data_IF_939191501176
#
_entry.id   IF_939191501176
#
_cell.length_a   1.000
_cell.length_b   1.000
_cell.length_c   1.000
_cell.angle_alpha   90.00
_cell.angle_beta   90.00
_cell.angle_gamma   90.00
#
_symmetry.space_group_name_H-M   'P 1'
#
loop_
_entity.id
_entity.type
_entity.pdbx_description
1 polymer ?
#
# COMPACT_ATOMS: atom_id res chain seq x y z
N UNK A 1 7.34 16.32 8.28
CA UNK A 1 6.19 16.31 8.02
C UNK A 1 5.64 15.22 8.47
N UNK A 2 4.09 15.35 8.55
CA UNK A 2 3.29 14.47 9.24
C UNK A 2 2.91 13.43 8.20
N UNK A 3 2.98 12.11 8.71
CA UNK A 3 2.52 10.96 7.44
C UNK A 3 1.11 11.08 7.33
N UNK A 4 0.79 11.44 6.43
CA UNK A 4 -0.59 11.22 5.25
C UNK A 4 -1.11 9.87 4.60
N UNK A 5 -2.32 10.11 4.91
CA UNK A 5 -3.06 8.34 4.90
C UNK A 5 -3.75 8.99 3.85
N UNK A 6 -3.83 8.19 2.76
CA UNK A 6 -4.72 7.75 1.69
C UNK A 6 -5.57 7.54 1.31
N UNK A 7 -6.85 8.00 0.93
CA UNK A 7 -7.73 7.30 0.73
C UNK A 7 -7.81 6.53 -0.66
N UNK A 8 -8.88 5.26 -0.70
CA UNK A 8 -9.36 4.65 -2.28
C UNK A 8 -9.11 5.07 -3.32
N UNK A 9 -10.08 6.47 -3.72
CA UNK A 9 -9.60 7.45 -4.78
C UNK A 9 -8.50 7.56 -5.01
N UNK A 10 -7.62 8.55 -4.01
CA UNK A 10 -6.18 8.73 -3.96
C UNK A 10 -5.35 7.95 -4.71
N UNK A 11 -5.41 6.46 -4.18
CA UNK A 11 -4.54 5.73 -3.86
C UNK A 11 -4.74 4.66 -5.64
N UNK A 12 -6.06 5.31 -6.50
CA UNK A 12 -6.32 4.61 -7.54
C UNK A 12 -5.29 5.75 -8.43
N UNK A 13 -5.67 7.05 -7.78
CA UNK A 13 -4.84 8.14 -8.91
C UNK A 13 -3.49 7.85 -8.74
N UNK A 14 -2.64 7.65 -7.36
CA UNK A 14 -1.63 7.58 -7.74
C UNK A 14 -1.07 6.27 -7.86
N UNK A 15 -1.26 5.12 -7.96
CA UNK A 15 -0.96 3.60 -8.38
C UNK A 15 -1.54 3.54 -9.96
N UNK A 16 -2.14 3.94 -9.99
CA UNK A 16 -2.23 4.29 -11.48
C UNK A 16 -3.74 3.01 -11.78
N UNK A 17 -3.85 1.83 -10.56
CA UNK A 17 -4.76 0.94 -10.26
C UNK A 17 -6.08 0.62 -10.21
N UNK A 18 -6.89 -0.42 -10.94
CA UNK A 18 -8.31 -0.11 -10.59
C UNK A 18 -8.58 -0.47 -9.28
N UNK A 19 -9.63 -0.38 -8.45
CA UNK A 19 -10.31 -0.69 -7.17
C UNK A 19 -10.25 -2.40 -7.42
N UNK A 20 -10.41 -3.32 -8.23
CA UNK A 20 -10.36 -4.55 -8.10
C UNK A 20 -9.09 -4.94 -8.17
N UNK A 21 -8.30 -4.43 -8.97
CA UNK A 21 -6.92 -4.72 -8.82
C UNK A 21 -6.23 -4.57 -7.77
N UNK A 22 -6.44 -3.63 -7.05
CA UNK A 22 -5.75 -2.98 -5.69
C UNK A 22 -6.07 -4.31 -4.82
N UNK A 23 -7.21 -4.58 -4.94
CA UNK A 23 -7.45 -5.62 -3.87
C UNK A 23 -7.35 -7.23 -4.32
N UNK A 24 -7.15 -7.35 -5.66
CA UNK A 24 -6.44 -7.94 -6.29
C UNK A 24 -5.20 -8.70 -5.77
N UNK A 25 -4.23 -7.25 -5.75
CA UNK A 25 -2.98 -7.66 -5.26
C UNK A 25 -2.64 -7.55 -3.82
N UNK A 26 -3.47 -7.11 -3.04
CA UNK A 26 -3.61 -7.41 -1.85
C UNK A 26 -3.81 -8.78 -1.39
N UNK A 27 -4.80 -9.79 -2.09
CA UNK A 27 -4.78 -11.05 -1.89
C UNK A 27 -3.70 -12.02 -2.47
N UNK A 28 -2.36 -11.14 -3.46
CA UNK A 28 -1.59 -11.79 -3.76
C UNK A 28 -0.31 -11.80 -2.94
N UNK A 29 -0.60 -10.58 -2.11
CA UNK A 29 1.00 -10.16 -1.22
C UNK A 29 1.81 -9.28 -2.02
N UNK A 30 1.45 -8.52 -2.95
CA UNK A 30 1.75 -7.51 -3.98
C UNK A 30 1.87 -6.03 -3.31
N UNK A 31 0.82 -5.68 -2.40
CA UNK A 31 -0.15 -4.91 -1.97
C UNK A 31 -0.11 -4.71 -0.45
N UNK A 32 0.30 -3.38 0.26
CA UNK A 32 -0.08 -3.56 1.93
C UNK A 32 -1.90 -3.56 1.68
N UNK A 33 -2.23 -4.31 3.31
CA UNK A 33 -3.81 -3.97 3.51
C UNK A 33 -3.83 -2.69 4.34
N UNK A 34 -4.58 -2.08 3.69
CA UNK A 34 -5.56 -1.01 4.27
C UNK A 34 -5.73 -1.07 5.59
N UNK A 35 -5.45 0.47 6.35
CA UNK A 35 -5.63 0.38 7.60
C UNK A 35 -6.87 0.76 8.14
N UNK A 36 -7.80 0.57 8.99
CA UNK A 36 -9.16 1.13 9.44
C UNK A 36 -8.95 2.72 9.77
N UNK A 37 -10.04 3.36 9.38
CA UNK A 37 -10.40 4.90 9.77
C UNK A 37 -11.19 4.98 10.80
N UNK A 38 -12.22 4.01 10.62
CA UNK A 38 -13.48 4.22 11.52
C UNK A 38 -14.41 2.79 10.88
N UNK A 39 -15.68 3.21 11.03
CA UNK A 39 -16.77 2.22 10.47
C UNK A 39 -16.66 1.97 9.24
N UNK A 40 -16.10 3.32 8.51
CA UNK A 40 -17.02 3.03 6.78
C UNK A 40 -15.40 3.66 6.28
N UNK A 41 -14.55 3.53 6.69
CA UNK A 41 -13.56 4.25 6.26
C UNK A 41 -12.02 3.66 6.19
N UNK A 42 -11.17 3.59 5.23
CA UNK A 42 -10.14 2.96 5.54
C UNK A 42 -9.23 3.68 4.33
N UNK A 43 -7.75 3.29 4.57
CA UNK A 43 -6.64 4.47 3.64
C UNK A 43 -5.40 3.58 3.70
N UNK A 44 -4.32 4.00 3.26
CA UNK A 44 -2.86 3.80 3.34
C UNK A 44 -1.91 4.95 3.57
N UNK A 45 -0.99 4.42 4.22
CA UNK A 45 -0.10 5.22 4.32
C UNK A 45 0.45 6.04 2.91
N UNK A 46 1.04 7.19 2.59
CA UNK A 46 1.24 7.85 2.10
C UNK A 46 2.75 6.96 1.23
N UNK A 47 3.34 7.23 2.25
CA UNK A 47 5.09 6.55 2.25
C UNK A 47 4.82 5.13 1.58
N UNK A 48 3.91 4.55 2.08
CA UNK A 48 3.99 2.85 1.71
C UNK A 48 3.36 2.79 0.16
N UNK A 49 2.29 3.57 -0.37
CA UNK A 49 1.87 3.79 -1.14
C UNK A 49 3.00 3.93 -2.41
N UNK A 50 3.78 4.95 -2.16
CA UNK A 50 4.80 5.45 -2.50
C UNK A 50 6.29 4.54 -2.62
N UNK A 51 6.30 4.13 -2.06
CA UNK A 51 7.30 2.90 -2.12
C UNK A 51 7.26 1.46 -2.60
N UNK A 52 5.41 1.25 -2.74
CA UNK A 52 5.09 -0.15 -3.59
C UNK A 52 5.43 0.73 -5.08
N UNK A 53 4.81 1.75 -5.24
CA UNK A 53 4.60 2.31 -6.72
C UNK A 53 6.70 2.22 -7.24
N UNK A 54 7.56 3.16 -6.36
CA UNK A 54 8.61 2.79 -6.81
C UNK A 54 9.48 1.62 -7.09
N UNK A 55 9.52 0.47 -6.13
CA UNK A 55 9.58 -0.80 -5.99
C UNK A 55 8.94 -1.29 -7.41
N UNK A 56 7.66 -1.26 -7.91
CA UNK A 56 7.66 -1.37 -9.46
C UNK A 56 7.69 -0.57 -10.54
N UNK A 57 7.78 0.87 -10.48
CA UNK A 57 8.65 1.61 -11.08
C UNK A 57 10.11 1.43 -11.99
N UNK A 58 11.22 0.62 -10.69
CA UNK A 58 12.12 0.26 -10.73
C UNK A 58 12.16 -1.30 -11.08
N UNK A 59 11.31 -2.42 -11.77
CA UNK A 59 11.10 -3.46 -12.18
C UNK A 59 11.14 -4.19 -11.28
N UNK A 60 10.97 -4.38 -10.11
CA UNK A 60 11.22 -5.39 -8.79
C UNK A 60 10.79 -6.31 -9.00
N UNK A 61 10.75 -7.88 -9.30
CA UNK A 61 10.47 -9.14 -9.08
C UNK A 61 9.08 -9.00 -7.93
N UNK A 62 8.01 -9.53 -7.81
CA UNK A 62 7.12 -9.98 -7.36
C UNK A 62 7.27 -10.61 -5.84
N UNK A 63 8.11 -11.00 -5.86
CA UNK A 63 9.11 -12.00 -4.57
C UNK A 63 9.70 -10.87 -3.92
N UNK A 64 9.98 -9.83 -4.59
CA UNK A 64 10.96 -8.46 -3.80
C UNK A 64 9.78 -7.61 -2.90
N UNK A 65 8.73 -6.86 -4.05
CA UNK A 65 7.40 -7.02 -3.60
C UNK A 65 7.02 -7.27 -2.39
N UNK A 66 6.34 -8.71 -2.77
CA UNK A 66 6.10 -9.06 -1.24
C UNK A 66 6.41 -9.04 0.07
N UNK A 67 8.21 -9.24 -0.24
CA UNK A 67 8.88 -8.68 1.27
C UNK A 67 9.40 -7.59 1.76
N UNK A 68 8.82 -6.76 0.68
CA UNK A 68 8.49 -5.02 0.73
C UNK A 68 7.17 -4.97 1.35
N UNK A 69 6.65 -5.42 0.87
CA UNK A 69 5.19 -5.26 1.85
C UNK A 69 4.95 -5.70 3.11
N UNK A 70 5.32 -7.34 3.30
CA UNK A 70 5.80 -7.63 4.95
C UNK A 70 6.54 -6.63 5.63
N UNK A 71 7.43 -6.12 5.64
CA UNK A 71 7.99 -5.02 6.07
C UNK A 71 8.05 -3.63 6.23
N UNK A 72 6.96 -3.13 5.34
CA UNK A 72 6.30 -2.30 5.73
C UNK A 72 5.21 -2.15 6.73
N UNK A 73 4.53 -3.56 6.40
CA UNK A 73 3.28 -3.84 7.64
C UNK A 73 3.81 -4.31 8.74
N UNK A 74 5.01 -4.71 9.24
CA UNK A 74 5.85 -4.80 10.26
C UNK A 74 6.27 -3.64 10.41
N UNK A 75 6.72 -2.57 10.21
CA UNK A 75 7.03 -1.06 10.26
C UNK A 75 5.76 -0.80 10.95
N UNK A 76 5.36 -0.52 10.50
CA UNK A 76 3.64 -0.29 11.05
C UNK A 76 3.21 -0.36 13.10
N UNK A 77 3.49 -1.70 13.03
CA UNK A 77 3.56 -2.42 14.22
C UNK A 77 4.58 -1.69 15.38
N UNK A 78 5.71 -0.83 14.66
CA UNK A 78 6.52 -0.25 15.66
C UNK A 78 6.53 1.14 15.80
N UNK A 79 5.85 1.88 15.07
CA UNK A 79 5.79 2.73 14.81
C UNK A 79 4.37 3.46 15.97
N UNK A 80 3.59 2.07 16.75
CA UNK A 80 2.49 2.73 17.63
C UNK A 80 2.90 2.23 18.51
#
# INVERSE_FOLDING_TARGET
MLPTILRLPAVKSESGLSRSTIYLRISQGLWTKPISLGARAVGWPSSEVMAINAARIAGKPDKEIRALVMKLEAARKTAA
#
